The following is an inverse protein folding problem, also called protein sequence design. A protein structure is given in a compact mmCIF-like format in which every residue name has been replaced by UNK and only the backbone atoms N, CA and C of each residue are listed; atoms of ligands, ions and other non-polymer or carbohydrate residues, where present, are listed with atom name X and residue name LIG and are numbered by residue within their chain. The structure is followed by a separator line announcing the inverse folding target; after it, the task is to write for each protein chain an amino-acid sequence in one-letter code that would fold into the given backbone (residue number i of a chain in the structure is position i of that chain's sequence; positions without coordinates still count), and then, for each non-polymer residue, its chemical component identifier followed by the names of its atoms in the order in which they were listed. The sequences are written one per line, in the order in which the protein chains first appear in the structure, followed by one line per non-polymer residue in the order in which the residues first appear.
data_IF_609593115945
#
_entry.id   IF_609593115945
#
_cell.length_a   1.000
_cell.length_b   1.000
_cell.length_c   1.000
_cell.angle_alpha   90.00
_cell.angle_beta   90.00
_cell.angle_gamma   90.00
#
_symmetry.space_group_name_H-M   'P 1'
#
loop_
_entity.id
_entity.type
_entity.pdbx_description
1 polymer ?
#
# COMPACT_ATOMS: atom_id res chain seq x y z
N UNK A 1 -46.63 -10.18 1.47
CA UNK A 1 -45.19 -11.25 2.47
C UNK A 1 -44.33 -10.14 1.84
N UNK A 2 -44.12 -9.31 2.69
CA UNK A 2 -42.64 -8.36 2.79
C UNK A 2 -41.87 -9.38 2.91
N UNK A 3 -40.79 -9.47 1.73
CA UNK A 3 -39.38 -9.59 2.11
C UNK A 3 -38.50 -8.55 2.94
N UNK A 4 -38.31 -8.79 3.84
CA UNK A 4 -37.33 -7.54 4.27
C UNK A 4 -36.37 -7.45 3.99
N UNK A 5 -35.88 -6.21 3.75
CA UNK A 5 -34.92 -5.19 3.36
C UNK A 5 -33.13 -5.72 4.22
N UNK A 6 -33.25 -7.14 4.96
CA UNK A 6 -32.46 -6.80 5.25
C UNK A 6 -31.02 -8.09 5.60
N UNK A 7 -31.16 -9.06 3.62
CA UNK A 7 -29.78 -9.59 3.62
C UNK A 7 -28.87 -8.96 2.89
N UNK A 8 -28.74 -7.60 2.66
CA UNK A 8 -27.75 -6.92 1.92
C UNK A 8 -26.94 -5.89 2.85
N UNK A 9 -27.25 -5.67 4.00
CA UNK A 9 -26.29 -5.01 5.21
C UNK A 9 -25.54 -5.98 6.14
N UNK A 10 -26.03 -6.92 6.04
CA UNK A 10 -24.94 -8.29 6.61
C UNK A 10 -24.00 -8.67 6.26
N UNK A 11 -24.14 -9.25 4.59
CA UNK A 11 -22.80 -9.47 3.76
C UNK A 11 -21.47 -8.45 3.79
N UNK A 12 -21.59 -7.23 4.39
CA UNK A 12 -20.50 -6.50 4.39
C UNK A 12 -19.07 -6.56 5.37
N UNK A 13 -19.60 -7.51 6.18
CA UNK A 13 -18.64 -7.90 7.25
C UNK A 13 -17.28 -9.15 6.87
N UNK A 14 -16.45 -7.69 6.46
CA UNK A 14 -15.23 -8.82 6.41
C UNK A 14 -14.56 -9.73 4.86
N UNK A 15 -15.10 -9.73 3.74
CA UNK A 15 -13.99 -10.21 3.04
C UNK A 15 -12.87 -9.33 2.82
N UNK A 16 -11.98 -9.88 3.70
CA UNK A 16 -10.51 -9.98 3.24
C UNK A 16 -9.85 -10.70 2.81
N UNK A 17 -8.76 -10.70 1.24
CA UNK A 17 -8.66 -11.52 0.64
C UNK A 17 -7.44 -12.36 1.67
N UNK A 18 -7.44 -13.86 1.80
CA UNK A 18 -6.51 -14.08 2.45
C UNK A 18 -4.97 -13.64 2.63
N UNK A 19 -3.92 -12.83 3.57
CA UNK A 19 -2.90 -12.52 2.91
C UNK A 19 -2.09 -13.69 2.55
N UNK A 20 -2.24 -15.19 2.93
CA UNK A 20 -1.79 -16.40 1.79
C UNK A 20 -2.21 -16.31 0.18
N UNK A 21 -3.55 -15.63 -0.06
CA UNK A 21 -4.10 -15.88 -1.16
C UNK A 21 -2.94 -14.95 -2.02
N UNK A 22 -3.00 -13.68 -1.35
CA UNK A 22 -2.34 -12.29 -2.21
C UNK A 22 -0.78 -12.53 -2.39
N UNK A 23 -0.30 -13.33 -0.78
CA UNK A 23 1.15 -13.67 -1.53
C UNK A 23 1.32 -14.49 -2.55
N UNK A 24 0.86 -16.08 -2.14
CA UNK A 24 0.64 -16.91 -3.38
C UNK A 24 0.67 -16.47 -4.19
N UNK A 25 -0.63 -16.18 -4.73
CA UNK A 25 -0.49 -15.33 -6.60
C UNK A 25 0.53 -14.60 -6.65
N UNK A 26 1.01 -13.21 -5.88
CA UNK A 26 2.45 -12.32 -6.12
C UNK A 26 3.35 -13.27 -6.41
N UNK A 27 3.52 -14.39 -5.87
CA UNK A 27 4.74 -15.57 -5.48
C UNK A 27 4.56 -15.96 -7.00
N UNK A 28 3.25 -16.54 -7.32
CA UNK A 28 3.45 -17.33 -8.59
C UNK A 28 3.56 -16.25 -9.66
N UNK A 29 3.67 -15.10 -9.94
CA UNK A 29 3.74 -13.92 -10.89
C UNK A 29 4.61 -13.90 -10.97
N UNK A 30 5.65 -14.16 -10.04
CA UNK A 30 7.25 -13.80 -9.64
C UNK A 30 7.62 -14.67 -10.63
N UNK A 31 7.08 -15.95 -10.39
CA UNK A 31 8.13 -17.31 -10.16
C UNK A 31 7.73 -17.44 -12.12
N UNK A 32 6.54 -16.64 -12.46
CA UNK A 32 6.46 -17.01 -14.03
C UNK A 32 7.26 -15.99 -14.81
N UNK A 33 8.06 -15.19 -14.68
CA UNK A 33 8.02 -13.68 -14.94
C UNK A 33 9.92 -14.46 -15.73
N UNK A 34 9.83 -14.11 -16.91
CA UNK A 34 10.89 -15.12 -18.10
C UNK A 34 12.14 -13.40 -18.42
N UNK A 35 11.17 -11.70 -17.94
CA UNK A 35 11.92 -11.25 -18.57
C UNK A 35 12.50 -10.23 -17.17
N UNK A 36 13.47 -9.32 -17.38
CA UNK A 36 13.81 -8.60 -16.21
C UNK A 36 12.58 -7.72 -16.04
N UNK A 37 12.04 -7.20 -16.92
CA UNK A 37 10.92 -6.08 -17.15
C UNK A 37 9.59 -6.62 -16.36
N UNK A 38 9.12 -8.06 -16.67
CA UNK A 38 8.36 -9.22 -16.05
C UNK A 38 8.17 -8.79 -14.98
N UNK A 39 9.85 -9.65 -14.32
CA UNK A 39 9.91 -9.92 -12.69
C UNK A 39 10.09 -8.43 -11.93
N UNK A 40 9.92 -7.01 -12.71
CA UNK A 40 10.47 -5.74 -12.25
C UNK A 40 8.81 -5.42 -12.10
N UNK A 41 7.62 -5.71 -13.01
CA UNK A 41 6.28 -6.02 -12.67
C UNK A 41 5.78 -6.34 -11.50
N UNK A 42 6.16 -7.51 -11.47
CA UNK A 42 5.49 -8.32 -10.23
C UNK A 42 5.89 -8.43 -8.86
N UNK A 43 7.38 -8.43 -9.06
CA UNK A 43 8.09 -8.38 -7.98
C UNK A 43 7.81 -7.25 -6.50
N UNK A 44 7.31 -6.22 -6.82
CA UNK A 44 6.45 -5.11 -5.81
C UNK A 44 5.26 -5.77 -4.81
N UNK A 45 4.70 -6.79 -5.23
CA UNK A 45 3.59 -7.15 -4.76
C UNK A 45 3.66 -8.07 -3.56
N UNK A 46 5.14 -9.00 -4.39
CA UNK A 46 5.61 -9.87 -3.69
C UNK A 46 6.07 -9.62 -2.12
N UNK A 47 7.23 -8.62 -2.07
CA UNK A 47 7.81 -7.44 -1.41
C UNK A 47 6.76 -6.87 -0.44
N UNK A 48 5.70 -6.40 -0.82
CA UNK A 48 4.61 -6.26 0.50
C UNK A 48 3.77 -7.24 1.38
N UNK A 49 3.82 -8.14 0.88
CA UNK A 49 3.22 -9.39 1.25
C UNK A 49 3.51 -10.33 2.14
N UNK A 50 5.56 -10.33 1.52
CA UNK A 50 6.12 -11.13 2.14
C UNK A 50 6.29 -10.83 3.81
N UNK A 51 6.21 -9.46 4.25
CA UNK A 51 6.19 -8.86 5.66
C UNK A 51 5.54 -9.25 6.26
N UNK A 52 3.75 -9.84 6.06
CA UNK A 52 2.77 -9.84 6.76
C UNK A 52 3.18 -11.70 6.98
N UNK A 53 3.82 -12.38 6.56
CA UNK A 53 4.41 -13.90 6.93
C UNK A 53 5.72 -14.00 7.28
N UNK A 54 6.48 -12.60 7.98
CA UNK A 54 7.56 -12.52 8.68
C UNK A 54 8.97 -12.92 8.31
N UNK A 55 8.70 -12.87 6.59
CA UNK A 55 10.14 -12.83 5.89
C UNK A 55 10.75 -11.88 5.43
N UNK A 56 11.20 -10.89 6.37
CA UNK A 56 11.46 -9.86 6.54
C UNK A 56 12.52 -9.79 5.38
N UNK A 57 13.71 -10.16 5.40
CA UNK A 57 15.10 -10.18 4.61
C UNK A 57 15.06 -10.04 3.00
N UNK A 58 13.63 -10.91 2.64
CA UNK A 58 13.29 -11.36 1.26
C UNK A 58 12.52 -9.96 1.22
N UNK A 59 11.66 -9.71 2.03
CA UNK A 59 10.89 -8.17 1.77
C UNK A 59 11.60 -7.13 1.04
N UNK A 60 12.65 -7.33 2.20
CA UNK A 60 13.56 -5.85 1.88
C UNK A 60 14.49 -6.05 0.55
N UNK A 61 14.86 -7.47 0.56
CA UNK A 61 15.44 -7.42 -1.05
C UNK A 61 15.08 -6.85 -2.25
N UNK A 62 13.38 -7.75 -2.25
CA UNK A 62 12.85 -7.45 -3.18
C UNK A 62 12.25 -6.19 -3.36
N UNK A 63 12.10 -5.24 -2.53
CA UNK A 63 11.65 -3.41 -2.28
C UNK A 63 13.08 -2.98 -2.81
N UNK A 64 14.04 -2.93 -2.49
CA UNK A 64 15.26 -2.41 -3.06
C UNK A 64 15.48 -2.73 -4.39
N UNK A 65 15.38 -4.44 -4.45
CA UNK A 65 15.63 -4.49 -6.42
C UNK A 65 14.37 -3.63 -7.14
N UNK A 66 12.84 -3.85 -6.47
CA UNK A 66 12.00 -3.04 -6.96
C UNK A 66 11.96 -1.55 -7.69
N UNK A 67 12.66 -0.83 -6.35
CA UNK A 67 13.20 0.58 -6.82
C UNK A 67 14.59 1.09 -7.23
N UNK A 68 15.53 -0.46 -7.43
CA UNK A 68 17.02 -0.51 -8.11
C UNK A 68 16.37 -0.46 -10.05
N UNK A 69 15.47 -1.08 -10.29
CA UNK A 69 15.04 -1.39 -11.56
C UNK A 69 14.26 -0.32 -11.93
N UNK A 70 13.05 0.61 -11.01
CA UNK A 70 12.32 1.59 -11.68
C UNK A 70 13.36 2.81 -11.81
N UNK A 71 14.19 3.36 -11.64
CA UNK A 71 15.30 3.43 -11.90
C UNK A 71 15.06 4.03 -13.72
N UNK A 72 15.60 2.51 -14.47
CA UNK A 72 15.66 2.01 -15.62
C UNK A 72 13.92 2.94 -16.65
N UNK A 73 13.33 2.65 -16.25
CA UNK A 73 12.03 2.65 -16.52
C UNK A 73 11.16 3.97 -15.60
N UNK A 74 11.59 5.08 -15.87
CA UNK A 74 10.80 6.49 -15.21
C UNK A 74 9.59 6.85 -15.80
N UNK A 75 9.61 6.26 -17.12
CA UNK A 75 8.61 7.11 -18.19
C UNK A 75 7.38 5.78 -18.56
N UNK A 76 7.47 4.83 -17.92
CA UNK A 76 6.84 3.57 -17.43
C UNK A 76 5.22 3.41 -16.61
N UNK A 77 4.24 2.91 -17.55
CA UNK A 77 3.30 2.64 -16.48
C UNK A 77 3.29 2.27 -15.22
N UNK A 78 4.26 1.50 -14.66
CA UNK A 78 4.14 0.70 -13.62
C UNK A 78 5.11 1.81 -12.83
N UNK A 79 5.74 2.73 -13.02
CA UNK A 79 6.91 3.33 -12.59
C UNK A 79 6.25 3.79 -10.92
N UNK A 80 4.63 4.32 -10.83
CA UNK A 80 4.71 4.67 -9.45
C UNK A 80 4.56 3.53 -8.89
N UNK A 81 3.81 2.99 -9.22
CA UNK A 81 3.57 1.71 -7.88
C UNK A 81 4.39 1.03 -8.21
N UNK A 82 5.84 0.83 -8.41
CA UNK A 82 7.01 0.21 -7.85
C UNK A 82 8.06 1.19 -7.17
N UNK A 83 7.68 3.02 -7.03
CA UNK A 83 8.18 3.16 -6.02
C UNK A 83 7.27 3.40 -4.71
N UNK A 84 5.75 3.39 -4.85
CA UNK A 84 4.62 3.27 -3.86
C UNK A 84 5.14 1.91 -3.05
N UNK A 85 5.10 1.10 -3.90
CA UNK A 85 5.50 -0.31 -3.42
C UNK A 85 6.56 -0.90 -2.44
N UNK A 86 7.31 -0.40 -3.17
CA UNK A 86 8.56 -0.49 -2.27
C UNK A 86 9.05 -0.11 -1.51
N UNK A 87 8.80 1.62 -1.23
CA UNK A 87 8.66 2.42 -0.27
C UNK A 87 7.89 1.93 0.81
N UNK A 88 6.66 1.41 0.53
CA UNK A 88 5.67 1.05 1.53
C UNK A 88 6.39 -0.28 1.99
N UNK A 89 7.09 -1.42 1.43
CA UNK A 89 7.82 -2.45 2.20
C UNK A 89 8.73 -2.04 3.12
N UNK A 90 9.74 -1.02 2.64
CA UNK A 90 10.89 -0.76 3.39
C UNK A 90 10.27 -0.20 4.37
N UNK A 91 9.07 0.42 4.54
CA UNK A 91 8.46 0.85 6.34
C UNK A 91 8.39 0.03 6.83
N UNK A 92 7.18 -1.05 6.34
CA UNK A 92 6.81 -1.83 7.31
C UNK A 92 8.04 -3.14 7.70
N UNK A 93 9.21 -3.28 6.77
CA UNK A 93 9.78 -3.81 7.62
C UNK A 93 11.35 -3.31 8.90
N UNK A 94 10.99 -1.60 8.34
CA UNK A 94 11.38 -1.20 9.33
C UNK A 94 10.36 -0.73 10.75
N UNK A 95 9.46 -1.10 10.78
CA UNK A 95 8.32 -0.77 11.64
C UNK A 95 8.52 -2.56 12.50
N UNK A 96 8.25 -3.07 11.77
CA UNK A 96 8.79 -4.90 12.43
C UNK A 96 10.32 -4.77 13.01
N UNK A 97 10.92 -4.06 12.83
CA UNK A 97 12.41 -3.83 13.43
C UNK A 97 12.59 -3.12 14.83
N UNK A 98 11.03 -2.40 15.17
CA UNK A 98 11.06 -1.13 15.48
C UNK A 98 11.70 0.22 15.18
N UNK A 99 12.14 0.22 13.80
CA UNK A 99 12.33 1.60 13.55
C UNK A 99 11.25 2.52 12.68
N UNK A 100 10.55 3.59 13.70
CA UNK A 100 9.58 3.75 13.63
C UNK A 100 10.11 5.06 12.97
N UNK A 101 11.19 5.69 13.50
CA UNK A 101 11.72 7.17 12.50
C UNK A 101 11.80 6.58 10.73
N UNK A 102 12.98 5.51 10.11
CA UNK A 102 13.00 4.96 9.35
C UNK A 102 11.48 4.81 8.31
N UNK A 103 10.30 4.33 9.13
CA UNK A 103 9.04 3.90 8.57
C UNK A 103 8.45 5.07 7.84
N UNK A 104 8.69 6.36 8.83
CA UNK A 104 7.23 7.88 8.82
C UNK A 104 8.55 8.07 7.57
N UNK A 105 9.54 7.91 7.33
CA UNK A 105 10.29 8.58 6.29
C UNK A 105 10.42 7.59 4.87
N UNK A 106 9.89 6.21 4.89
CA UNK A 106 9.53 5.34 3.93
C UNK A 106 7.96 5.93 3.38
N UNK A 107 7.21 6.21 4.47
CA UNK A 107 5.66 6.28 4.04
C UNK A 107 6.07 7.85 3.00
N UNK A 108 6.42 8.64 3.72
CA UNK A 108 6.61 9.89 2.74
C UNK A 108 7.55 9.65 1.47
N UNK A 109 8.06 8.97 1.67
CA UNK A 109 8.83 8.41 -0.04
C UNK A 109 7.96 7.96 -0.65
N UNK A 110 7.39 7.17 -0.49
CA UNK A 110 5.82 6.27 -1.18
C UNK A 110 5.06 7.36 -1.60
N UNK A 111 4.68 8.13 -0.73
CA UNK A 111 3.87 9.56 -1.36
C UNK A 111 3.85 10.26 -2.24
N UNK A 112 5.57 9.97 -2.57
CA UNK A 112 6.41 11.40 -3.45
C UNK A 112 6.02 10.81 -4.57
N UNK A 113 5.60 9.30 -5.02
CA UNK A 113 5.47 9.09 -6.37
C UNK A 113 4.76 9.80 -7.23
N UNK A 114 4.85 9.77 -8.94
CA UNK A 114 3.97 10.90 -9.77
C UNK A 114 2.84 10.10 -9.74
N UNK A 115 2.03 9.24 -9.49
CA UNK A 115 0.73 8.19 -9.64
C UNK A 115 1.36 7.11 -10.89
N UNK A 116 0.61 6.73 -10.98
CA UNK A 116 0.30 5.38 -11.60
C UNK A 116 -1.35 5.51 -12.29
N UNK A 117 -1.48 4.33 -13.55
CA UNK A 117 -2.70 4.46 -13.87
C UNK A 117 -3.81 3.75 -12.41
N UNK A 118 -3.10 2.70 -11.85
CA UNK A 118 -3.40 2.31 -10.84
C UNK A 118 -4.28 2.76 -9.74
N UNK A 119 -2.92 3.66 -9.62
CA UNK A 119 -2.90 4.16 -7.56
C UNK A 119 -3.84 5.36 -8.45
N UNK A 120 -4.21 6.73 -9.01
CA UNK A 120 -5.11 7.20 -10.02
C UNK A 120 -6.15 7.02 -9.61
N UNK A 121 -6.33 5.96 -10.13
CA UNK A 121 -7.91 5.14 -9.83
C UNK A 121 -8.16 4.52 -8.55
N UNK A 122 -7.52 3.50 -8.17
CA UNK A 122 -7.97 2.89 -6.77
C UNK A 122 -7.73 3.53 -5.68
N UNK A 123 -5.90 4.52 -5.45
CA UNK A 123 -5.50 5.47 -5.12
C UNK A 123 -3.88 4.62 -4.33
N UNK A 124 -3.61 5.24 -3.10
CA UNK A 124 -2.69 4.43 -2.86
C UNK A 124 -3.21 3.34 -1.78
N UNK A 125 -2.27 2.16 -1.48
CA UNK A 125 -2.39 0.93 -0.47
C UNK A 125 -1.91 2.17 1.20
N UNK A 126 -3.04 1.51 1.77
CA UNK A 126 -2.74 2.63 3.21
C UNK A 126 -2.21 1.47 4.33
N UNK A 127 -1.36 0.64 3.88
CA UNK A 127 -1.06 -0.70 5.15
C UNK A 127 -0.07 0.04 6.04
N UNK A 128 1.17 0.65 5.43
CA UNK A 128 1.88 1.78 6.35
C UNK A 128 1.33 2.60 7.52
N UNK A 129 0.33 2.98 6.36
CA UNK A 129 -0.19 4.17 7.32
C UNK A 129 -0.75 4.19 8.19
N UNK A 130 -1.73 2.92 7.96
CA UNK A 130 -2.37 2.36 9.26
C UNK A 130 -1.64 1.66 10.23
N UNK A 131 -0.53 0.93 10.04
CA UNK A 131 0.60 0.89 11.02
C UNK A 131 1.33 1.64 11.75
N UNK A 132 1.24 2.85 10.99
CA UNK A 132 2.00 3.94 12.15
C UNK A 132 0.86 4.66 12.44
N UNK A 133 -0.38 5.15 12.55
CA UNK A 133 -1.11 5.27 13.20
C UNK A 133 -1.35 4.55 14.50
N UNK A 134 -1.48 3.21 14.33
CA UNK A 134 -1.35 2.62 15.40
C UNK A 134 -0.21 2.75 16.05
N UNK A 135 1.34 3.48 15.90
CA UNK A 135 2.21 3.79 16.49
C UNK A 135 2.47 5.05 17.15
N UNK A 136 0.71 6.00 16.53
CA UNK A 136 0.54 7.04 17.22
C UNK A 136 0.93 8.30 16.45
N UNK A 137 2.03 8.15 15.15
CA UNK A 137 2.47 8.74 14.20
C UNK A 137 1.91 9.78 13.34
N UNK A 138 0.40 10.30 13.71
CA UNK A 138 -0.51 10.82 13.23
C UNK A 138 -0.23 11.87 12.19
N UNK A 139 0.78 12.75 12.28
CA UNK A 139 1.25 13.72 11.43
C UNK A 139 2.04 13.52 10.38
N UNK A 140 3.01 12.28 10.50
CA UNK A 140 3.39 11.70 9.71
C UNK A 140 2.51 11.34 8.22
N UNK A 141 1.43 10.50 8.73
CA UNK A 141 0.31 9.63 8.53
C UNK A 141 -0.50 11.10 7.29
N UNK A 142 -0.92 12.45 7.94
CA UNK A 142 -1.42 13.28 7.57
C UNK A 142 -0.41 13.69 6.57
N UNK A 143 0.90 13.88 6.75
CA UNK A 143 1.77 14.27 5.43
C UNK A 143 1.76 13.93 4.47
N UNK A 144 1.25 12.34 4.84
CA UNK A 144 1.75 11.30 3.81
C UNK A 144 0.03 11.64 2.71
N UNK A 145 -1.35 11.57 3.49
CA UNK A 145 -2.52 12.08 2.27
C UNK A 145 -2.34 13.15 2.07
N UNK A 146 -1.76 14.16 2.04
CA UNK A 146 -1.44 15.45 1.17
C UNK A 146 -0.49 15.27 0.11
N UNK A 147 0.72 14.64 0.34
CA UNK A 147 0.93 14.00 -0.95
C UNK A 147 0.46 12.88 -2.22
N UNK A 148 -0.55 12.46 -1.31
CA UNK A 148 -1.13 11.65 -2.18
C UNK A 148 -2.39 12.43 -2.72
N UNK A 149 -3.03 13.63 -2.61
CA UNK A 149 -3.68 14.14 -3.30
C UNK A 149 -3.02 14.70 -4.92
N UNK A 150 -1.68 14.84 -4.81
CA UNK A 150 -1.29 15.37 -6.38
C UNK A 150 -1.56 13.93 -7.28
N UNK A 151 -1.86 12.99 -7.28
CA UNK A 151 -2.06 11.77 -7.94
C UNK A 151 -3.63 10.76 -7.77
N UNK A 152 -4.41 11.24 -6.67
CA UNK A 152 -4.99 10.46 -6.33
C UNK A 152 -6.66 11.65 -6.04
N UNK A 153 -6.50 12.78 -7.03
CA UNK A 153 -7.40 13.51 -7.63
C UNK A 153 -9.03 13.40 -7.35
N UNK A 154 -9.24 12.58 -7.91
CA UNK A 154 -10.89 12.31 -8.20
C UNK A 154 -11.23 11.61 -7.08
N UNK A 155 -11.05 11.52 -6.12
CA UNK A 155 -11.05 10.93 -4.29
C UNK A 155 -10.87 11.78 -3.37
N UNK A 156 -10.44 13.19 -3.68
CA UNK A 156 -10.53 13.81 -2.71
C UNK A 156 -11.33 14.14 -1.55
N UNK A 157 -12.64 13.63 -1.46
CA UNK A 157 -13.74 13.46 -0.46
C UNK A 157 -13.37 12.49 0.64
N UNK A 158 -12.47 11.54 0.24
CA UNK A 158 -11.91 10.26 0.69
C UNK A 158 -11.07 10.57 1.67
N UNK A 159 -10.06 11.63 1.17
CA UNK A 159 -8.98 11.62 1.77
C UNK A 159 -9.09 12.82 2.73
N UNK A 160 -9.65 14.11 2.57
CA UNK A 160 -10.23 14.80 3.07
C UNK A 160 -11.19 14.28 4.56
N UNK A 161 -11.83 13.33 4.71
CA UNK A 161 -13.12 12.49 5.28
C UNK A 161 -11.42 11.78 6.03
N UNK A 162 -10.69 11.22 6.54
CA UNK A 162 -9.55 10.31 6.51
C UNK A 162 -8.73 11.29 7.34
N UNK A 163 -8.55 12.53 6.96
CA UNK A 163 -7.58 14.01 7.84
C UNK A 163 -8.30 14.10 8.87
N UNK A 164 -9.71 14.47 8.37
CA UNK A 164 -10.51 14.88 9.92
C UNK A 164 -10.88 13.83 10.73
N UNK A 165 -10.82 12.40 10.19
CA UNK A 165 -11.00 11.57 11.20
C UNK A 165 -9.58 11.52 12.40
N UNK A 166 -8.04 11.43 11.68
CA UNK A 166 -7.05 11.38 12.39
C UNK A 166 -6.75 12.63 13.24
N UNK A 167 -7.12 13.56 12.77
CA UNK A 167 -7.27 15.10 13.57
C UNK A 167 -8.14 14.98 14.82
N UNK A 168 -9.22 14.39 14.74
CA UNK A 168 -9.67 13.80 15.91
C UNK A 168 -9.29 12.89 16.61
N UNK A 169 -8.31 12.44 16.52
CA UNK A 169 -7.53 11.13 17.08
C UNK A 169 -8.36 10.19 17.03
N UNK A 170 -8.87 9.73 15.54
CA UNK A 170 -9.61 8.43 15.02
C UNK A 170 -8.92 7.80 14.49
N UNK A 171 -9.12 6.22 13.88
CA UNK A 171 -8.50 5.70 13.14
C UNK A 171 -9.19 5.55 11.67
N UNK A 172 -8.95 5.90 10.81
CA UNK A 172 -10.15 5.69 9.53
C UNK A 172 -10.31 4.58 9.61
N UNK A 173 -11.15 4.00 8.70
CA UNK A 173 -11.42 2.90 8.24
C UNK A 173 -11.04 2.96 6.34
N UNK A 174 -9.81 2.58 6.02
CA UNK A 174 -8.94 2.81 4.89
C UNK A 174 -10.19 1.52 3.92
N UNK A 175 -10.48 0.40 4.35
CA UNK A 175 -11.43 -0.43 3.64
C UNK A 175 -10.34 -1.07 2.47
N UNK A 176 -10.66 -1.14 1.11
CA UNK A 176 -10.07 -1.47 0.39
C UNK A 176 -8.69 -1.30 0.08
N UNK A 177 -8.33 -0.19 0.18
CA UNK A 177 -6.91 0.51 0.22
C UNK A 177 -6.02 -0.64 1.03
N UNK A 178 -6.42 -1.62 1.92
CA UNK A 178 -5.56 -1.94 2.63
C UNK A 178 -5.15 -3.69 2.02
N UNK A 179 -5.70 -3.58 0.35
CA UNK A 179 -5.80 -5.30 0.00
C UNK A 179 -4.83 -5.03 -1.25
N UNK A 180 -3.86 -4.04 -1.81
CA UNK A 180 -3.50 -4.25 -2.87
C UNK A 180 -2.11 -3.69 -3.55
#
# INVERSE_FOLDING_TARGET
MQYTSNMVEEYQSEWIPDFDEQLYKSAADLAAAKTKYERWVAIGDVGLWNVDNGSLEKAESFAHETLKIAEMYKDDWNYGNAIHKGHLTLGRVALRRGDIEEAKKQLLLAGKTPGSPQLDSFGPNMVLAKELLEKGENDTVLKYLELCEEFWDFHLEKLIKWEEQITRGEKPNFGTNLLY
#
